data_IF_281013583852
#
_entry.id   IF_281013583852
#
_cell.length_a   1.000
_cell.length_b   1.000
_cell.length_c   1.000
_cell.angle_alpha   90.00
_cell.angle_beta   90.00
_cell.angle_gamma   90.00
#
_symmetry.space_group_name_H-M   'P 1'
#
loop_
_entity.id
_entity.type
_entity.pdbx_description
1 polymer ?
#
# COMPACT_ATOMS: atom_id res chain seq x y z
N UNK A 1 -19.99 -1.92 -25.20
CA UNK A 1 -18.79 -1.51 -24.83
C UNK A 1 -18.83 -0.40 -23.68
N UNK A 2 -17.81 -1.41 -22.37
CA UNK A 2 -18.30 -0.13 -21.87
C UNK A 2 -17.56 1.29 -21.64
N UNK A 3 -17.55 2.25 -21.60
CA UNK A 3 -17.37 3.67 -21.85
C UNK A 3 -17.10 3.91 -20.42
N UNK A 4 -15.47 4.83 -20.63
CA UNK A 4 -14.92 4.69 -19.32
C UNK A 4 -13.54 4.40 -18.87
N UNK A 5 -12.95 2.87 -19.50
CA UNK A 5 -11.56 2.88 -19.43
C UNK A 5 -10.83 3.34 -19.95
N UNK A 6 -11.09 4.00 -20.88
CA UNK A 6 -9.70 4.73 -21.72
C UNK A 6 -9.72 5.80 -21.54
N UNK A 7 -8.37 6.69 -21.54
CA UNK A 7 -7.77 7.65 -21.49
C UNK A 7 -8.67 8.74 -22.30
N UNK A 8 -8.95 8.37 -23.70
CA UNK A 8 -10.07 9.12 -24.04
C UNK A 8 -11.71 9.17 -23.63
N UNK A 9 -11.92 8.52 -22.53
CA UNK A 9 -13.07 8.42 -22.24
C UNK A 9 -12.83 9.48 -20.84
N UNK A 10 -11.78 9.29 -20.16
CA UNK A 10 -11.74 10.42 -19.29
C UNK A 10 -11.73 12.02 -19.34
N UNK A 11 -11.51 12.11 -20.73
CA UNK A 11 -11.36 13.25 -21.30
C UNK A 11 -12.73 14.09 -21.62
N UNK A 12 -13.52 13.06 -22.02
CA UNK A 12 -14.89 13.03 -22.88
C UNK A 12 -15.67 13.23 -21.18
N UNK A 13 -15.11 12.77 -20.43
CA UNK A 13 -16.28 13.47 -18.82
C UNK A 13 -15.55 13.39 -18.20
N UNK A 14 -15.59 14.76 -17.56
CA UNK A 14 -14.52 14.79 -16.97
C UNK A 14 -15.08 14.71 -15.71
N UNK A 15 -16.23 14.45 -15.35
CA UNK A 15 -16.98 13.62 -13.95
C UNK A 15 -16.59 12.57 -13.61
N UNK A 16 -15.64 11.63 -13.97
CA UNK A 16 -15.05 10.70 -13.79
C UNK A 16 -13.71 10.91 -12.98
N UNK A 17 -12.84 12.16 -13.26
CA UNK A 17 -11.64 12.34 -12.88
C UNK A 17 -11.34 12.18 -11.54
N UNK A 18 -12.80 12.52 -10.88
CA UNK A 18 -12.42 13.01 -9.18
C UNK A 18 -12.99 11.58 -8.26
N UNK A 19 -14.07 10.48 -9.39
CA UNK A 19 -13.84 9.16 -8.72
C UNK A 19 -12.82 8.73 -8.77
N UNK A 20 -12.13 8.43 -9.99
CA UNK A 20 -10.79 8.19 -9.66
C UNK A 20 -9.67 8.67 -9.09
N UNK A 21 -9.73 9.82 -8.93
CA UNK A 21 -8.52 10.50 -8.00
C UNK A 21 -9.11 9.81 -6.38
N UNK A 22 -9.93 9.64 -5.99
CA UNK A 22 -10.53 9.50 -5.38
C UNK A 22 -10.24 7.47 -4.61
N UNK A 23 -10.62 6.57 -5.83
CA UNK A 23 -9.84 5.47 -5.60
C UNK A 23 -8.67 5.34 -5.83
N UNK A 24 -7.92 5.96 -6.42
CA UNK A 24 -5.95 5.92 -6.73
C UNK A 24 -5.64 6.53 -5.07
N UNK A 25 -6.04 7.45 -5.02
CA UNK A 25 -5.97 8.06 -3.57
C UNK A 25 -5.86 6.69 -2.43
N UNK A 26 -6.84 6.09 -2.21
CA UNK A 26 -7.40 4.75 -1.24
C UNK A 26 -6.32 3.33 -1.19
N UNK A 27 -6.35 3.33 -2.73
CA UNK A 27 -5.31 2.20 -3.37
C UNK A 27 -3.50 2.77 -2.87
N UNK A 28 -3.42 4.18 -3.26
CA UNK A 28 -2.16 4.28 -2.89
C UNK A 28 -2.15 3.87 -1.15
N UNK A 29 -2.56 4.96 -0.57
CA UNK A 29 -2.93 4.91 0.91
C UNK A 29 -2.97 3.39 1.67
N UNK A 30 -3.78 2.36 1.21
CA UNK A 30 -3.69 0.96 1.45
C UNK A 30 -2.55 0.24 1.01
N UNK A 31 -2.19 0.58 0.12
CA UNK A 31 -0.85 0.14 -0.52
C UNK A 31 0.30 -0.03 0.25
N UNK A 32 0.24 1.81 0.58
CA UNK A 32 1.56 2.12 1.52
C UNK A 32 1.41 1.82 3.05
N UNK A 33 0.33 1.61 3.62
CA UNK A 33 0.12 1.19 4.96
C UNK A 33 0.39 -0.36 4.65
N UNK A 34 -0.39 -1.24 3.70
CA UNK A 34 0.67 -2.77 4.08
C UNK A 34 2.21 -2.76 3.90
N UNK A 35 2.59 -1.83 2.86
CA UNK A 35 4.56 -1.99 2.82
C UNK A 35 4.84 -1.38 3.71
N UNK A 36 4.23 -0.57 4.54
CA UNK A 36 4.92 0.02 5.77
C UNK A 36 4.72 -1.18 7.02
N UNK A 37 3.52 -1.66 6.98
CA UNK A 37 3.54 -3.25 8.16
C UNK A 37 4.57 -4.40 7.43
N UNK A 38 4.28 -4.26 6.42
CA UNK A 38 5.15 -5.41 5.70
C UNK A 38 6.76 -5.39 6.13
N UNK A 39 7.27 -4.27 5.77
CA UNK A 39 8.68 -3.92 5.94
C UNK A 39 9.35 -3.85 7.60
N UNK A 40 8.11 -3.05 8.41
CA UNK A 40 8.55 -2.82 10.06
C UNK A 40 7.82 -3.83 11.05
N UNK A 41 7.00 -4.41 10.75
CA UNK A 41 6.45 -5.20 11.54
C UNK A 41 7.10 -6.42 12.20
N UNK A 42 7.62 -6.71 13.40
CA UNK A 42 8.54 -7.85 13.74
C UNK A 42 7.72 -9.38 13.40
N UNK A 43 6.74 -9.24 12.95
CA UNK A 43 5.74 -10.39 13.04
C UNK A 43 6.00 -10.78 11.22
N UNK A 44 6.11 -10.39 10.74
CA UNK A 44 6.53 -10.42 9.62
C UNK A 44 7.88 -10.73 8.82
N UNK A 45 8.08 -11.60 8.80
CA UNK A 45 9.68 -12.59 8.47
C UNK A 45 9.83 -13.03 6.92
N UNK A 46 10.55 -11.77 6.53
CA UNK A 46 10.66 -12.18 4.70
C UNK A 46 11.96 -13.20 4.65
N UNK A 47 12.84 -13.24 5.78
CA UNK A 47 13.79 -14.80 5.67
C UNK A 47 13.76 -15.87 6.72
N UNK A 48 12.61 -16.50 7.33
CA UNK A 48 12.47 -17.40 8.63
C UNK A 48 13.62 -17.82 8.29
N UNK A 49 14.33 -18.86 7.72
CA UNK A 49 15.59 -19.70 8.27
C UNK A 49 16.95 -18.90 8.41
N UNK A 50 16.83 -17.31 8.27
CA UNK A 50 18.14 -16.62 8.41
C UNK A 50 18.33 -15.85 9.35
N UNK A 51 16.54 -15.86 9.77
CA UNK A 51 15.95 -14.73 11.11
C UNK A 51 15.39 -15.65 12.28
N UNK A 52 15.57 -16.86 12.62
CA UNK A 52 14.67 -17.49 13.44
C UNK A 52 13.70 -16.60 14.86
N UNK A 53 13.99 -15.45 15.00
CA UNK A 53 13.39 -14.76 16.14
C UNK A 53 13.15 -13.75 15.62
N UNK A 54 12.06 -12.82 14.77
CA UNK A 54 12.41 -11.80 14.10
C UNK A 54 11.37 -10.77 15.13
N UNK A 55 10.67 -11.07 15.73
CA UNK A 55 10.66 -10.05 17.28
C UNK A 55 11.79 -9.55 18.06
N UNK A 56 12.56 -9.94 17.84
CA UNK A 56 14.10 -9.49 19.06
C UNK A 56 14.88 -8.26 18.72
N UNK A 57 14.19 -7.75 17.12
CA UNK A 57 14.47 -7.04 15.82
C UNK A 57 14.45 -5.49 16.82
N UNK A 58 13.31 -5.59 17.71
CA UNK A 58 13.06 -4.52 18.19
C UNK A 58 13.56 -4.08 20.12
N UNK A 59 14.35 -5.48 20.51
CA UNK A 59 14.38 -5.65 21.49
C UNK A 59 15.12 -4.72 22.20
N UNK A 60 16.24 -4.47 21.55
CA UNK A 60 17.38 -3.01 22.05
C UNK A 60 17.12 -1.67 21.41
N UNK A 61 15.49 -0.90 20.91
CA UNK A 61 15.45 0.14 20.60
C UNK A 61 14.35 0.73 21.56
N UNK A 62 14.99 1.34 21.81
CA UNK A 62 14.23 2.45 22.83
C UNK A 62 13.52 3.56 21.90
N UNK A 63 12.31 3.15 22.64
CA UNK A 63 11.08 4.30 22.04
C UNK A 63 10.73 5.24 22.66
N UNK A 64 11.13 6.27 22.35
CA UNK A 64 11.07 7.91 22.99
C UNK A 64 9.74 8.19 22.38
#
# INVERSE_FOLDING_TARGET
MMKGMSLKDLRKYPSLIPLYVCLGAGLFISSAYLIRLAVYSPDVSWQPKKNPEPWQAYKDKDYK
#
